data_IF_940312877114
#
_entry.id   IF_940312877114
#
_cell.length_a   1.000
_cell.length_b   1.000
_cell.length_c   1.000
_cell.angle_alpha   90.00
_cell.angle_beta   90.00
_cell.angle_gamma   90.00
#
_symmetry.space_group_name_H-M   'P 1'
#
loop_
_entity.id
_entity.type
_entity.pdbx_description
1 polymer ?
#
# COMPACT_ATOMS: atom_id res chain seq x y z
N UNK A 1 -16.33 17.13 -4.92
CA UNK A 1 -15.28 15.92 -4.59
C UNK A 1 -15.93 15.31 -3.56
N UNK A 2 -16.49 14.35 -3.04
CA UNK A 2 -17.13 13.43 -2.18
C UNK A 2 -16.13 13.40 -1.42
N UNK A 3 -16.78 13.53 -0.05
CA UNK A 3 -15.95 13.64 1.17
C UNK A 3 -15.53 11.76 1.64
N UNK A 4 -14.64 10.87 2.03
CA UNK A 4 -15.16 9.65 2.25
C UNK A 4 -15.76 9.41 3.86
N UNK A 5 -16.34 8.49 4.06
CA UNK A 5 -16.88 8.66 5.41
C UNK A 5 -15.63 8.23 6.43
N UNK A 6 -16.17 9.07 7.43
CA UNK A 6 -15.51 9.21 8.35
C UNK A 6 -14.73 7.88 9.01
N UNK A 7 -13.45 7.69 9.46
CA UNK A 7 -12.29 7.04 9.79
C UNK A 7 -12.24 5.61 8.93
N UNK A 8 -12.28 6.11 7.95
CA UNK A 8 -11.86 5.01 6.47
C UNK A 8 -10.58 5.75 6.19
N UNK A 9 -9.35 4.38 5.46
CA UNK A 9 -8.41 4.91 4.65
C UNK A 9 -8.78 5.11 2.78
N UNK A 10 -8.60 6.19 2.72
CA UNK A 10 -8.89 6.50 1.34
C UNK A 10 -7.75 7.83 0.49
N UNK A 11 -7.34 7.20 -0.45
CA UNK A 11 -6.37 7.88 -1.35
C UNK A 11 -7.26 8.50 -2.82
N UNK A 12 -7.20 9.66 -2.88
CA UNK A 12 -7.26 10.35 -4.45
C UNK A 12 -6.75 11.04 -4.99
N UNK A 13 -6.53 10.61 -6.10
CA UNK A 13 -5.61 11.57 -7.31
C UNK A 13 -6.86 12.00 -8.00
N UNK A 14 -6.31 13.55 -7.89
CA UNK A 14 -7.02 14.21 -8.55
C UNK A 14 -6.48 15.26 -10.01
N UNK A 15 -6.75 15.66 -10.83
CA UNK A 15 -6.19 16.82 -11.60
C UNK A 15 -6.47 17.92 -11.12
N UNK A 16 -5.35 18.91 -10.72
CA UNK A 16 -5.76 20.42 -10.96
C UNK A 16 -6.27 21.12 -11.25
N UNK A 17 -7.62 21.87 -11.55
CA UNK A 17 -8.24 22.08 -12.20
C UNK A 17 -7.09 23.60 -13.14
N UNK A 18 -7.07 23.64 -14.66
CA UNK A 18 -6.96 24.71 -14.92
C UNK A 18 -4.86 24.66 -15.42
N UNK A 19 -4.82 23.26 -14.69
CA UNK A 19 -3.17 23.42 -14.67
C UNK A 19 -2.39 22.58 -15.87
N UNK A 20 -3.63 22.09 -16.97
CA UNK A 20 -3.23 21.27 -18.17
C UNK A 20 -2.96 22.17 -19.20
N UNK A 21 -1.62 21.61 -19.55
CA UNK A 21 -0.41 22.35 -20.71
C UNK A 21 -0.21 21.61 -21.87
N UNK A 22 -0.13 21.86 -22.70
CA UNK A 22 0.59 20.86 -23.80
C UNK A 22 2.40 20.93 -23.96
N UNK A 23 2.85 20.07 -23.88
CA UNK A 23 4.15 20.81 -24.31
C UNK A 23 4.96 19.68 -25.10
N UNK A 24 5.46 19.73 -26.52
CA UNK A 24 6.65 19.47 -27.08
C UNK A 24 7.22 17.80 -26.50
N UNK A 25 6.94 16.90 -26.95
CA UNK A 25 7.59 15.54 -26.24
C UNK A 25 8.84 15.69 -26.56
N UNK A 26 9.46 16.14 -25.16
CA UNK A 26 10.87 15.75 -24.68
C UNK A 26 11.89 14.79 -25.26
N UNK A 27 11.57 13.24 -25.66
CA UNK A 27 11.89 12.40 -26.22
C UNK A 27 12.33 12.51 -27.64
N UNK A 28 11.27 13.10 -28.28
CA UNK A 28 11.42 13.05 -30.12
C UNK A 28 11.29 14.58 -30.28
N UNK A 29 11.91 15.00 -29.31
CA UNK A 29 11.41 16.99 -29.77
C UNK A 29 10.47 17.11 -31.11
N UNK A 30 9.15 16.99 -30.55
CA UNK A 30 8.27 17.40 -31.86
C UNK A 30 8.07 16.03 -33.20
N UNK A 31 8.73 15.59 -33.69
CA UNK A 31 9.22 14.56 -34.74
C UNK A 31 8.23 13.23 -34.48
N UNK A 32 7.87 12.59 -33.46
CA UNK A 32 6.77 11.87 -33.18
C UNK A 32 7.83 10.25 -33.35
N UNK A 33 9.08 10.46 -33.68
CA UNK A 33 9.67 9.35 -34.01
C UNK A 33 10.92 9.65 -33.15
N UNK A 34 11.54 8.39 -32.96
CA UNK A 34 13.21 8.47 -32.49
C UNK A 34 13.92 7.40 -33.36
N UNK A 35 15.19 7.85 -33.62
CA UNK A 35 16.51 6.95 -34.39
C UNK A 35 16.33 6.10 -33.61
N UNK A 36 16.49 4.95 -34.97
CA UNK A 36 16.85 3.45 -34.30
C UNK A 36 17.80 3.66 -34.02
N UNK A 37 18.12 2.82 -32.54
CA UNK A 37 19.18 2.84 -31.84
C UNK A 37 20.63 1.63 -32.41
N UNK A 38 19.86 0.17 -32.80
CA UNK A 38 20.66 -0.57 -33.65
C UNK A 38 20.94 -0.26 -34.98
N UNK A 39 20.37 0.47 -35.39
CA UNK A 39 21.18 0.83 -37.32
C UNK A 39 21.52 2.60 -37.09
N UNK A 40 21.36 3.05 -36.09
CA UNK A 40 21.74 4.62 -35.83
C UNK A 40 20.62 5.80 -37.25
N UNK A 41 19.93 4.91 -37.43
CA UNK A 41 19.04 6.08 -38.25
C UNK A 41 19.31 5.19 -39.56
N UNK A 42 20.35 4.15 -39.90
CA UNK A 42 20.62 3.77 -41.05
C UNK A 42 19.39 3.03 -41.90
N UNK A 43 18.20 2.41 -41.00
CA UNK A 43 17.69 1.04 -41.32
C UNK A 43 18.06 -0.22 -41.47
N UNK A 44 19.46 -0.25 -41.80
CA UNK A 44 20.31 -1.26 -42.23
C UNK A 44 21.10 -1.53 -40.94
N UNK A 45 21.58 -2.49 -40.51
CA UNK A 45 22.99 -3.03 -39.70
C UNK A 45 23.74 -4.17 -40.21
N UNK A 46 24.94 -4.45 -39.64
CA UNK A 46 26.20 -4.67 -40.39
C UNK A 46 25.60 -6.38 -40.26
N UNK A 47 25.81 -6.82 -41.44
CA UNK A 47 25.60 -8.28 -41.40
C UNK A 47 26.85 -9.35 -40.59
N UNK A 48 26.42 -9.98 -39.46
CA UNK A 48 27.03 -10.62 -38.66
C UNK A 48 27.80 -11.94 -39.56
N UNK A 49 26.86 -12.75 -40.29
CA UNK A 49 27.48 -13.62 -40.56
C UNK A 49 28.95 -13.43 -41.64
N UNK A 50 28.62 -12.25 -41.94
CA UNK A 50 30.03 -11.84 -43.21
C UNK A 50 30.76 -10.73 -42.45
N UNK A 51 30.22 -10.50 -41.53
CA UNK A 51 30.86 -9.30 -40.36
C UNK A 51 31.24 -7.64 -41.16
N UNK A 52 30.27 -7.49 -42.07
CA UNK A 52 30.27 -6.30 -43.12
C UNK A 52 30.53 -6.57 -45.03
N UNK A 53 31.30 -7.70 -45.26
CA UNK A 53 32.01 -7.73 -45.96
C UNK A 53 31.56 -8.39 -47.30
N UNK A 54 30.27 -8.74 -46.90
CA UNK A 54 29.73 -8.78 -48.22
C UNK A 54 29.80 -10.64 -48.33
N UNK A 55 31.13 -10.93 -48.07
CA UNK A 55 31.34 -11.84 -48.20
C UNK A 55 32.01 -12.91 -47.48
N UNK A 56 32.06 -14.00 -47.54
CA UNK A 56 32.17 -15.42 -46.59
C UNK A 56 33.31 -16.12 -47.40
N UNK A 57 34.49 -15.77 -47.23
CA UNK A 57 35.58 -16.27 -48.38
C UNK A 57 35.29 -16.03 -50.07
N UNK A 58 35.81 -16.40 -50.67
CA UNK A 58 34.94 -16.24 -52.25
C UNK A 58 33.71 -16.23 -53.06
N UNK A 59 32.86 -16.67 -51.81
CA UNK A 59 31.51 -16.99 -51.84
C UNK A 59 31.07 -15.95 -51.50
N UNK A 60 30.07 -15.12 -51.94
CA UNK A 60 28.89 -13.95 -51.62
C UNK A 60 28.13 -14.20 -50.61
N UNK A 61 28.14 -13.74 -49.14
CA UNK A 61 27.18 -14.06 -48.53
C UNK A 61 25.91 -14.32 -48.70
N UNK A 62 25.63 -15.31 -48.63
CA UNK A 62 23.94 -15.82 -48.51
C UNK A 62 23.15 -14.67 -47.85
N UNK A 63 23.14 -14.56 -46.46
CA UNK A 63 22.96 -13.88 -45.57
C UNK A 63 22.49 -12.58 -46.19
N UNK A 64 22.96 -11.77 -46.72
CA UNK A 64 22.90 -10.50 -46.65
C UNK A 64 23.10 -10.16 -48.53
N UNK A 65 23.18 -11.36 -49.22
CA UNK A 65 23.41 -11.26 -50.74
C UNK A 65 24.22 -10.39 -51.63
N UNK A 66 25.12 -10.39 -50.62
CA UNK A 66 26.65 -9.47 -50.98
C UNK A 66 27.16 -7.77 -50.29
N UNK A 67 25.66 -7.85 -49.97
CA UNK A 67 25.42 -6.05 -49.52
C UNK A 67 26.25 -5.93 -48.45
N UNK A 68 26.48 -6.87 -47.42
CA UNK A 68 27.51 -6.42 -46.47
C UNK A 68 26.37 -6.29 -45.36
N UNK A 69 25.68 -5.67 -45.21
CA UNK A 69 24.39 -4.64 -44.70
C UNK A 69 22.85 -5.65 -44.65
N UNK A 70 22.15 -5.87 -43.75
CA UNK A 70 20.70 -6.81 -43.17
C UNK A 70 19.87 -5.84 -42.88
N UNK A 71 18.57 -5.78 -43.79
CA UNK A 71 17.30 -4.73 -43.28
C UNK A 71 17.69 -4.60 -41.09
N UNK A 72 17.44 -3.80 -40.85
CA UNK A 72 17.26 -3.54 -39.49
C UNK A 72 16.35 -4.33 -39.08
N UNK A 73 15.88 -5.08 -38.34
CA UNK A 73 14.32 -5.99 -37.71
C UNK A 73 14.14 -4.99 -36.58
N UNK A 74 14.87 -4.18 -36.29
CA UNK A 74 14.25 -3.61 -35.06
C UNK A 74 13.27 -2.30 -35.22
N UNK A 75 13.72 -1.66 -36.48
CA UNK A 75 12.69 -0.43 -37.41
C UNK A 75 12.23 -1.40 -38.45
N UNK A 76 12.36 -2.38 -38.89
CA UNK A 76 11.91 -2.88 -40.03
C UNK A 76 12.43 -2.14 -41.55
N UNK A 77 13.92 -1.44 -41.27
CA UNK A 77 14.41 -0.88 -42.66
C UNK A 77 13.90 0.74 -42.23
N UNK A 78 13.07 1.19 -41.91
CA UNK A 78 12.41 2.79 -41.16
C UNK A 78 13.49 3.60 -41.14
N UNK A 79 14.42 2.82 -40.06
CA UNK A 79 15.65 4.00 -39.58
C UNK A 79 15.35 4.72 -38.97
N UNK A 80 13.93 4.77 -38.43
CA UNK A 80 13.22 5.32 -36.84
C UNK A 80 12.49 4.07 -36.05
N UNK A 81 11.85 4.44 -35.29
CA UNK A 81 11.02 3.70 -34.52
C UNK A 81 9.82 5.06 -34.15
N UNK A 82 8.57 4.72 -33.60
CA UNK A 82 7.60 5.61 -33.08
C UNK A 82 8.27 6.38 -31.72
N UNK A 83 8.07 7.30 -31.36
CA UNK A 83 8.27 7.82 -30.24
C UNK A 83 6.94 6.57 -29.20
N UNK A 84 8.10 6.44 -28.26
CA UNK A 84 6.93 5.11 -27.04
C UNK A 84 6.51 6.34 -25.82
N UNK A 85 7.28 7.78 -25.63
CA UNK A 85 6.75 8.50 -24.63
C UNK A 85 5.37 9.42 -25.14
N UNK A 86 5.57 9.84 -26.55
CA UNK A 86 3.93 9.91 -26.82
C UNK A 86 3.63 9.57 -28.10
N UNK A 87 3.61 8.35 -28.12
CA UNK A 87 3.08 7.64 -29.31
C UNK A 87 3.24 7.87 -30.70
N UNK A 88 3.59 8.75 -31.21
CA UNK A 88 3.86 9.41 -31.95
C UNK A 88 2.93 11.12 -32.47
N UNK A 89 2.10 11.36 -31.37
CA UNK A 89 1.60 12.26 -31.08
C UNK A 89 2.43 13.57 -30.83
N UNK A 90 3.61 13.49 -30.91
CA UNK A 90 4.49 14.51 -30.65
C UNK A 90 4.49 15.35 -29.89
N UNK A 91 3.37 15.78 -29.38
CA UNK A 91 3.31 16.28 -27.79
C UNK A 91 2.84 15.65 -26.83
N UNK A 92 2.98 16.13 -25.43
CA UNK A 92 2.90 15.61 -24.22
C UNK A 92 2.00 16.39 -23.37
N UNK A 93 0.99 15.79 -22.75
CA UNK A 93 -0.15 16.19 -21.47
C UNK A 93 0.40 16.40 -20.39
N UNK A 94 0.95 17.80 -19.97
CA UNK A 94 1.18 17.57 -18.33
C UNK A 94 0.08 18.58 -18.04
N UNK A 95 0.48 17.95 -16.43
CA UNK A 95 -0.77 18.38 -15.64
C UNK A 95 -0.15 18.35 -14.44
N UNK A 96 -0.47 19.35 -13.02
CA UNK A 96 -0.33 19.30 -11.69
C UNK A 96 -1.34 17.94 -11.02
N UNK A 97 -1.13 16.33 -10.47
CA UNK A 97 -2.11 15.89 -9.89
C UNK A 97 -1.65 16.21 -8.26
N UNK A 98 -2.84 16.51 -7.72
CA UNK A 98 -2.69 16.61 -6.38
C UNK A 98 -3.26 15.03 -6.07
N UNK A 99 -2.70 14.73 -5.30
CA UNK A 99 -3.02 13.60 -4.07
C UNK A 99 -3.28 13.61 -2.83
N UNK A 100 -4.88 13.58 -2.34
CA UNK A 100 -5.34 13.75 -1.46
C UNK A 100 -5.67 12.35 -0.63
N UNK A 101 -4.73 12.28 0.65
CA UNK A 101 -4.96 11.13 1.62
C UNK A 101 -5.86 11.58 2.95
N UNK A 102 -6.68 10.47 3.11
CA UNK A 102 -7.47 10.70 4.19
C UNK A 102 -6.66 9.13 5.37
N UNK A 103 -6.38 9.28 6.55
CA UNK A 103 -5.76 8.10 7.00
C UNK A 103 -6.63 7.75 8.78
N UNK A 104 -6.84 7.25 8.71
CA UNK A 104 -7.57 6.98 9.82
C UNK A 104 -6.45 6.06 11.24
N UNK A 105 -6.01 6.82 12.55
CA UNK A 105 -4.45 6.85 13.28
C UNK A 105 -5.41 6.24 14.26
N UNK A 106 -5.31 4.35 14.35
CA UNK A 106 -5.88 3.63 15.50
C UNK A 106 -5.26 3.72 16.49
N UNK A 107 -5.29 3.82 17.96
CA UNK A 107 -4.65 3.71 18.97
C UNK A 107 -5.52 2.65 19.67
N UNK A 108 -4.95 2.04 20.08
CA UNK A 108 -5.37 0.91 21.57
C UNK A 108 -5.07 0.46 22.78
N UNK A 109 -4.96 0.54 23.71
CA UNK A 109 -4.97 0.39 24.91
C UNK A 109 -5.44 -0.70 26.03
N UNK A 110 -5.12 -1.68 26.53
CA UNK A 110 -5.51 -2.54 27.15
C UNK A 110 -4.54 -2.54 28.50
N UNK A 111 -5.34 -2.62 29.51
CA UNK A 111 -4.82 -2.22 31.12
C UNK A 111 -4.55 -3.98 31.11
N UNK A 112 -3.07 -4.39 31.20
CA UNK A 112 -2.94 -5.52 31.89
C UNK A 112 -3.19 -5.67 33.43
N UNK A 113 -4.77 -6.74 33.20
CA UNK A 113 -5.54 -7.03 34.96
C UNK A 113 -5.35 -8.54 34.90
N UNK A 114 -5.21 -9.35 34.00
CA UNK A 114 -4.94 -10.72 34.29
C UNK A 114 -3.74 -11.43 33.37
N UNK A 115 -2.72 -11.52 34.50
CA UNK A 115 -1.08 -12.01 33.87
C UNK A 115 -1.37 -13.47 32.95
N UNK A 116 -2.08 -14.22 33.84
CA UNK A 116 -2.10 -15.64 32.77
C UNK A 116 -3.06 -15.38 31.70
N UNK A 117 -3.56 -14.09 30.76
CA UNK A 117 -4.33 -14.35 29.53
C UNK A 117 -3.49 -13.43 29.17
N UNK A 118 -3.01 -13.79 27.67
CA UNK A 118 -2.23 -13.50 26.91
C UNK A 118 -2.89 -12.19 26.35
N UNK A 119 -2.85 -10.85 26.59
CA UNK A 119 -3.42 -9.49 26.09
C UNK A 119 -3.90 -9.29 24.41
N UNK A 120 -2.70 -9.84 23.85
CA UNK A 120 -2.85 -9.87 22.61
C UNK A 120 -4.65 -10.83 21.52
N UNK A 121 -4.73 -11.35 22.24
CA UNK A 121 -6.01 -12.39 22.23
C UNK A 121 -7.30 -11.26 22.31
N UNK A 122 -7.49 -9.80 23.20
CA UNK A 122 -8.16 -8.72 22.66
C UNK A 122 -7.87 -8.00 21.30
N UNK A 123 -7.21 -8.19 20.59
CA UNK A 123 -7.05 -7.07 19.68
C UNK A 123 -7.95 -8.10 18.52
N UNK A 124 -8.58 -9.24 18.89
CA UNK A 124 -9.38 -9.89 17.64
C UNK A 124 -11.11 -10.02 18.19
N UNK A 125 -11.13 -9.28 19.20
CA UNK A 125 -12.41 -9.70 19.61
C UNK A 125 -13.13 -8.12 19.92
N UNK A 126 -14.56 -8.35 20.25
CA UNK A 126 -15.28 -7.18 20.61
C UNK A 126 -15.68 -7.25 21.93
N UNK A 127 -15.94 -5.61 22.38
CA UNK A 127 -16.16 -5.83 23.26
C UNK A 127 -17.73 -4.76 23.59
N UNK A 128 -18.43 -3.92 24.79
CA UNK A 128 -19.51 -3.58 24.66
C UNK A 128 -18.84 -2.11 25.06
N UNK A 129 -19.69 -1.18 23.99
CA UNK A 129 -19.00 0.54 23.75
C UNK A 129 -19.63 1.08 25.17
N UNK A 130 -18.69 1.02 26.22
CA UNK A 130 -19.11 1.83 27.54
C UNK A 130 -19.29 3.28 27.59
N UNK A 131 -18.51 3.50 26.36
CA UNK A 131 -18.14 4.86 26.61
C UNK A 131 -17.63 5.27 24.88
N UNK A 132 -18.19 6.47 24.53
CA UNK A 132 -17.37 6.49 22.86
C UNK A 132 -18.29 8.21 23.08
N UNK A 133 -17.00 8.82 22.52
CA UNK A 133 -17.04 10.61 22.40
C UNK A 133 -16.07 11.05 21.39
N UNK A 134 -16.74 11.51 20.26
CA UNK A 134 -16.52 12.39 19.19
C UNK A 134 -16.50 13.72 19.01
N UNK A 135 -15.19 14.16 18.72
CA UNK A 135 -15.39 15.79 18.30
C UNK A 135 -13.98 15.72 17.34
N UNK A 136 -14.12 16.66 16.62
CA UNK A 136 -12.50 17.62 15.90
C UNK A 136 -11.39 17.25 16.49
N UNK A 137 -11.27 17.62 17.93
CA UNK A 137 -10.36 17.13 19.01
C UNK A 137 -10.79 16.60 20.23
N UNK A 138 -10.37 15.49 20.59
CA UNK A 138 -11.03 14.74 21.91
C UNK A 138 -10.39 15.47 23.03
N UNK A 139 -11.31 15.78 24.51
CA UNK A 139 -10.44 16.08 25.54
C UNK A 139 -10.25 14.72 26.54
N UNK A 140 -8.93 14.46 27.24
CA UNK A 140 -8.27 13.16 27.63
C UNK A 140 -9.45 12.76 29.00
N UNK A 141 -9.82 11.85 28.89
CA UNK A 141 -10.76 11.48 29.87
C UNK A 141 -10.46 11.69 31.30
N UNK A 142 -11.73 12.19 32.32
CA UNK A 142 -11.48 12.73 33.70
C UNK A 142 -12.75 11.88 34.36
N UNK A 143 -12.59 12.19 35.53
CA UNK A 143 -12.93 11.01 36.33
C UNK A 143 -14.00 9.74 36.40
N UNK A 144 -12.76 8.83 35.62
CA UNK A 144 -13.21 7.33 35.13
C UNK A 144 -12.08 6.71 36.25
N UNK A 145 -13.00 5.69 37.06
CA UNK A 145 -12.99 4.55 37.79
C UNK A 145 -10.79 4.48 37.73
N UNK A 146 -11.04 3.66 36.65
CA UNK A 146 -9.27 3.56 36.09
C UNK A 146 -8.10 4.55 35.85
N UNK A 147 -7.36 4.82 36.91
CA UNK A 147 -6.51 6.14 36.37
C UNK A 147 -5.32 5.59 35.31
N UNK A 148 -5.44 4.27 35.38
CA UNK A 148 -4.05 3.95 34.07
C UNK A 148 -5.26 4.48 32.52
N UNK A 149 -6.57 4.42 32.27
CA UNK A 149 -6.89 4.72 31.54
C UNK A 149 -7.42 6.09 31.21
N UNK A 150 -7.42 6.92 32.35
CA UNK A 150 -6.99 8.34 32.32
C UNK A 150 -5.89 8.69 31.55
N UNK A 151 -4.94 8.20 32.38
CA UNK A 151 -3.78 8.13 32.09
C UNK A 151 -2.80 8.51 30.68
N UNK A 152 -3.62 7.00 30.06
CA UNK A 152 -3.40 6.92 28.55
C UNK A 152 -4.26 7.68 27.34
N UNK A 153 -5.27 8.23 28.04
CA UNK A 153 -6.65 8.90 27.05
C UNK A 153 -5.72 10.38 27.14
N UNK A 154 -5.10 10.93 28.16
CA UNK A 154 -4.13 12.16 27.97
C UNK A 154 -2.64 12.08 27.13
N UNK A 155 -2.31 10.80 27.31
CA UNK A 155 -1.14 10.19 26.62
C UNK A 155 -1.45 10.13 24.74
N UNK A 156 -2.54 9.51 24.68
CA UNK A 156 -2.65 9.31 23.36
C UNK A 156 -3.14 10.44 22.73
N UNK A 157 -4.27 11.46 23.01
CA UNK A 157 -4.51 12.49 22.47
C UNK A 157 -3.57 13.60 22.54
N UNK A 158 -2.45 13.75 22.97
CA UNK A 158 -0.71 14.66 23.24
C UNK A 158 -0.36 13.57 22.31
N UNK A 159 0.04 12.66 21.99
CA UNK A 159 0.70 11.68 20.97
C UNK A 159 0.05 12.76 19.72
N UNK A 160 -1.48 12.68 19.80
CA UNK A 160 -1.92 12.85 18.43
C UNK A 160 -1.68 14.17 17.74
N UNK A 161 -1.91 15.09 18.67
CA UNK A 161 -1.69 16.43 18.02
C UNK A 161 -0.52 16.59 18.22
N UNK A 162 0.86 16.75 18.85
CA UNK A 162 2.16 16.24 18.68
C UNK A 162 2.73 15.79 17.15
N UNK A 163 2.09 14.51 16.79
CA UNK A 163 2.49 14.01 15.89
C UNK A 163 1.90 14.48 14.50
N UNK A 164 0.93 14.94 14.15
CA UNK A 164 0.03 15.06 13.45
C UNK A 164 -0.29 16.67 13.24
N UNK A 165 -0.14 17.29 13.84
CA UNK A 165 -0.25 18.74 13.57
C UNK A 165 0.13 19.43 12.82
N UNK A 166 1.78 19.09 12.57
CA UNK A 166 2.79 20.00 11.90
C UNK A 166 2.75 19.10 10.32
N UNK A 167 1.96 18.05 10.10
CA UNK A 167 2.23 17.33 9.08
C UNK A 167 0.77 17.44 8.16
N UNK A 168 -0.28 17.26 9.01
CA UNK A 168 -1.53 16.65 8.28
C UNK A 168 -2.14 17.58 9.02
N UNK A 169 -3.91 17.27 8.38
CA UNK A 169 -4.83 18.15 9.10
C UNK A 169 -5.76 17.07 10.24
N UNK A 170 -5.84 17.24 11.28
CA UNK A 170 -6.65 16.51 12.25
C UNK A 170 -8.48 16.63 11.55
N UNK A 171 -8.89 15.91 10.89
CA UNK A 171 -10.16 16.12 10.98
C UNK A 171 -11.54 15.74 11.71
N UNK A 172 -11.27 14.65 12.49
CA UNK A 172 -11.90 14.41 13.40
C UNK A 172 -11.17 13.50 14.54
N UNK A 173 -11.46 13.33 15.44
CA UNK A 173 -10.67 12.18 16.62
C UNK A 173 -12.28 11.44 17.42
N UNK A 174 -11.92 10.27 17.73
CA UNK A 174 -13.27 9.47 18.22
C UNK A 174 -12.14 8.57 19.71
N UNK A 175 -12.76 8.50 20.36
CA UNK A 175 -12.49 7.78 21.55
C UNK A 175 -13.23 7.11 21.94
N UNK A 176 -12.99 5.64 22.74
CA UNK A 176 -14.01 4.78 22.96
C UNK A 176 -13.51 4.09 23.96
N UNK A 177 -14.16 3.73 24.89
CA UNK A 177 -13.57 2.76 26.12
C UNK A 177 -14.72 1.42 25.80
N UNK A 178 -14.21 0.29 25.58
CA UNK A 178 -15.07 -0.67 25.42
C UNK A 178 -14.47 -2.06 26.69
N UNK A 179 -15.57 -2.65 27.26
CA UNK A 179 -15.74 -3.69 28.01
C UNK A 179 -15.51 -4.85 27.28
N UNK A 180 -14.18 -5.90 27.29
CA UNK A 180 -14.64 -6.92 27.09
C UNK A 180 -14.72 -7.85 28.09
N UNK A 181 -15.49 -8.78 27.92
CA UNK A 181 -15.61 -9.57 28.84
C UNK A 181 -14.84 -10.38 28.79
N UNK A 182 -14.37 -11.16 30.20
CA UNK A 182 -13.47 -11.86 30.33
C UNK A 182 -13.95 -13.41 31.57
N UNK A 183 -13.76 -14.58 31.10
CA UNK A 183 -14.68 -15.41 32.11
C UNK A 183 -13.44 -16.15 32.51
N UNK A 184 -12.83 -16.77 33.82
CA UNK A 184 -11.78 -17.66 34.23
C UNK A 184 -12.51 -18.80 34.47
N UNK A 185 -13.03 -19.99 34.31
CA UNK A 185 -13.28 -21.15 34.50
C UNK A 185 -12.71 -22.47 35.13
N UNK A 186 -12.96 -23.01 36.20
CA UNK A 186 -11.95 -24.19 36.49
C UNK A 186 -13.37 -25.20 36.49
N UNK A 187 -12.35 -26.30 36.07
CA UNK A 187 -13.11 -27.65 35.85
C UNK A 187 -12.16 -28.76 36.39
N UNK A 188 -12.59 -30.14 36.93
CA UNK A 188 -12.21 -31.67 36.71
C UNK A 188 -12.51 -32.02 36.16
N UNK A 189 -11.34 -32.79 35.88
CA UNK A 189 -11.61 -34.10 34.56
C UNK A 189 -10.82 -35.39 34.66
N UNK A 190 -10.91 -36.33 34.84
CA UNK A 190 -10.31 -37.79 35.03
C UNK A 190 -9.74 -37.12 36.53
N UNK A 191 -10.07 -36.57 37.64
CA UNK A 191 -8.91 -36.24 38.72
C UNK A 191 -8.23 -35.16 38.82
N UNK A 192 -7.85 -34.54 37.45
CA UNK A 192 -7.04 -33.40 37.04
C UNK A 192 -7.73 -31.89 37.18
N UNK A 193 -7.09 -31.18 37.45
CA UNK A 193 -8.36 -29.75 38.14
C UNK A 193 -7.60 -28.99 36.59
N UNK A 194 -7.99 -28.51 36.05
CA UNK A 194 -8.05 -27.77 34.84
C UNK A 194 -8.50 -26.58 34.59
N UNK A 195 -7.86 -25.24 33.54
CA UNK A 195 -8.86 -24.34 33.63
C UNK A 195 -8.65 -23.74 32.21
N UNK A 196 -9.92 -22.71 31.82
CA UNK A 196 -9.63 -21.72 30.44
C UNK A 196 -10.58 -20.73 30.68
N UNK A 197 -10.71 -20.00 29.90
CA UNK A 197 -10.79 -18.59 29.47
C UNK A 197 -11.54 -18.17 28.57
N UNK A 198 -12.90 -17.78 28.45
CA UNK A 198 -13.87 -17.49 27.10
C UNK A 198 -13.79 -15.72 27.67
N UNK A 199 -13.48 -15.46 26.54
CA UNK A 199 -13.50 -13.87 26.16
C UNK A 199 -13.96 -13.45 24.53
N UNK A 200 -14.35 -12.13 25.07
CA UNK A 200 -14.95 -11.05 24.11
C UNK A 200 -16.59 -11.70 23.72
N UNK A 201 -17.16 -10.87 23.18
CA UNK A 201 -18.64 -10.73 23.04
C UNK A 201 -19.32 -12.24 22.28
N UNK A 202 -18.22 -12.34 21.48
CA UNK A 202 -18.02 -13.78 20.49
C UNK A 202 -17.97 -15.02 21.19
N UNK A 203 -17.78 -15.35 22.98
CA UNK A 203 -17.29 -16.18 23.52
C UNK A 203 -16.08 -17.25 23.21
N UNK A 204 -14.75 -16.41 22.61
CA UNK A 204 -13.96 -17.36 22.51
C UNK A 204 -13.30 -18.16 23.19
N UNK A 205 -12.84 -18.75 22.87
CA UNK A 205 -11.92 -20.03 24.45
C UNK A 205 -10.38 -19.89 23.99
N UNK A 206 -9.87 -20.07 25.16
CA UNK A 206 -8.51 -19.94 25.08
C UNK A 206 -8.35 -20.85 26.04
N UNK A 207 -7.81 -22.06 25.79
CA UNK A 207 -7.41 -23.37 26.94
C UNK A 207 -5.79 -23.70 27.12
N UNK A 208 -4.88 -22.95 28.09
CA UNK A 208 -3.58 -23.00 27.82
C UNK A 208 -3.04 -24.76 28.49
N UNK A 209 -3.83 -25.47 29.02
CA UNK A 209 -3.74 -26.47 29.30
C UNK A 209 -4.97 -27.23 29.22
N UNK A 210 -5.11 -27.43 27.85
CA UNK A 210 -6.26 -28.73 27.26
C UNK A 210 -6.16 -30.30 27.57
N UNK A 211 -6.99 -31.16 28.35
CA UNK A 211 -6.84 -32.02 28.63
C UNK A 211 -6.44 -33.62 27.60
N UNK A 212 -7.33 -33.14 26.20
CA UNK A 212 -7.26 -33.72 25.24
C UNK A 212 -7.05 -33.16 24.08
N UNK A 213 -6.10 -33.69 22.95
CA UNK A 213 -5.69 -33.08 21.59
C UNK A 213 -6.76 -33.63 20.64
N UNK A 214 -8.12 -32.81 21.32
CA UNK A 214 -9.18 -33.09 19.76
C UNK A 214 -9.06 -32.63 18.57
N UNK A 215 -8.31 -33.36 17.75
CA UNK A 215 -8.28 -33.17 16.29
C UNK A 215 -9.62 -33.19 15.80
N UNK A 216 -10.41 -31.83 15.72
CA UNK A 216 -11.32 -32.08 14.76
C UNK A 216 -10.96 -32.52 13.37
N UNK A 217 -11.21 -34.30 13.25
CA UNK A 217 -12.01 -35.27 12.01
C UNK A 217 -12.98 -33.93 10.88
#
# INVERSE_FOLDING_TARGET
MEVPPMYTDVSLKVRVPHSSFVKVCHQCHGRGKVKCRNCFGRGKTKCLSCSGNGRKGKRRCSTCSGSGRRRCIQCFGKGHKTCKSCLGHQNLLHFIQLTVTWKNQVHAFIPDRYPEFPIKKFEKVSGDAFFVDESILVYPIVGFPDQNICDMSRKMTEEHLCKFSSVSRILQQRQSIELVPLTHAFYTYKGKDYNYFVYGLENKVYSPNYPSSCSIL
#
